data_IF_790178666843
#
_entry.id   IF_790178666843
#
_cell.length_a   1.000
_cell.length_b   1.000
_cell.length_c   1.000
_cell.angle_alpha   90.00
_cell.angle_beta   90.00
_cell.angle_gamma   90.00
#
_symmetry.space_group_name_H-M   'P 1'
#
loop_
_entity.id
_entity.type
_entity.pdbx_description
1 polymer ?
#
# COMPACT_ATOMS: atom_id res chain seq x y z
N UNK A 1 -5.64 2.78 -17.22
CA UNK A 1 -4.10 2.80 -17.09
C UNK A 1 -3.41 1.57 -17.32
N UNK A 2 -2.21 1.09 -18.70
CA UNK A 2 -1.38 0.63 -18.11
C UNK A 2 -0.83 0.29 -16.35
N UNK A 3 -0.97 -1.05 -15.67
CA UNK A 3 0.16 -1.26 -14.39
C UNK A 3 1.31 -0.45 -14.40
N UNK A 4 1.74 0.56 -13.80
CA UNK A 4 2.36 0.95 -13.69
C UNK A 4 3.94 0.40 -13.87
N UNK A 5 4.85 0.46 -14.69
CA UNK A 5 5.95 -0.05 -15.11
C UNK A 5 7.50 -1.23 -13.63
N UNK A 6 6.92 -0.24 -12.82
CA UNK A 6 7.57 -0.68 -11.55
C UNK A 6 6.98 -2.24 -11.03
N UNK A 7 5.87 -1.78 -11.10
CA UNK A 7 4.83 -3.33 -10.66
C UNK A 7 4.57 -4.16 -11.18
N UNK A 8 4.89 -4.13 -12.73
CA UNK A 8 4.94 -5.48 -13.82
C UNK A 8 6.56 -6.33 -13.06
N UNK A 9 7.21 -5.84 -12.31
CA UNK A 9 8.50 -6.71 -11.38
C UNK A 9 8.28 -7.22 -10.67
N UNK A 10 7.43 -9.01 -10.84
CA UNK A 10 6.68 -9.88 -9.99
C UNK A 10 7.65 -10.13 -9.64
N UNK A 11 8.67 -10.13 -9.15
CA UNK A 11 10.17 -10.38 -8.27
C UNK A 11 10.22 -9.61 -7.19
N UNK A 12 9.95 -8.21 -7.14
CA UNK A 12 9.86 -6.78 -6.68
C UNK A 12 8.57 -6.85 -5.87
N UNK A 13 7.60 -7.09 -6.67
CA UNK A 13 5.89 -6.49 -6.27
C UNK A 13 5.18 -7.98 -6.22
N UNK A 14 4.47 -8.10 -5.26
CA UNK A 14 3.57 -9.22 -5.07
C UNK A 14 1.92 -8.19 -4.96
N UNK A 15 0.92 -8.52 -5.92
CA UNK A 15 -0.06 -8.12 -5.32
C UNK A 15 -0.81 -9.16 -4.42
N UNK A 16 -1.30 -8.53 -3.44
CA UNK A 16 -1.52 -9.02 -2.52
C UNK A 16 -2.71 -8.54 -1.94
N UNK A 17 -3.72 -7.75 -2.22
CA UNK A 17 -5.10 -7.37 -1.97
C UNK A 17 -5.46 -6.84 -3.18
N UNK A 18 -6.73 -6.82 -4.05
CA UNK A 18 -7.44 -6.03 -4.82
C UNK A 18 -9.21 -5.93 -4.40
N UNK A 19 -9.79 -4.73 -4.51
CA UNK A 19 -10.94 -3.85 -3.56
C UNK A 19 -11.21 -2.71 -3.91
N UNK A 20 -12.76 -2.32 -4.35
CA UNK A 20 -12.99 -0.86 -4.42
C UNK A 20 -13.12 -0.23 -3.05
N UNK A 21 -13.02 0.86 -2.80
CA UNK A 21 -12.74 1.78 -1.91
C UNK A 21 -13.28 3.23 -2.11
N UNK A 22 -13.97 3.58 -1.50
CA UNK A 22 -14.58 5.37 -1.44
C UNK A 22 -13.55 5.66 -1.02
N UNK A 23 -13.06 7.25 -1.68
CA UNK A 23 -12.21 8.40 -1.35
C UNK A 23 -13.75 9.34 -0.98
N UNK A 24 -13.81 9.04 0.56
CA UNK A 24 -14.48 9.95 0.77
C UNK A 24 -14.79 11.43 0.87
N UNK A 25 -16.06 12.27 -0.06
CA UNK A 25 -15.87 13.99 -0.83
C UNK A 25 -15.23 14.89 0.68
N UNK A 26 -14.66 15.87 0.69
CA UNK A 26 -14.17 16.74 1.53
C UNK A 26 -16.05 17.42 1.81
N UNK A 27 -15.94 17.46 3.30
CA UNK A 27 -16.92 17.74 3.61
C UNK A 27 -17.32 19.26 3.40
N UNK A 28 -16.21 20.23 3.29
CA UNK A 28 -15.96 21.52 3.14
C UNK A 28 -16.80 21.89 1.56
N UNK A 29 -16.93 20.71 0.90
CA UNK A 29 -17.72 21.32 -0.74
C UNK A 29 -18.50 19.89 -0.70
N UNK A 30 -19.63 20.37 -0.59
CA UNK A 30 -20.82 19.26 -0.95
C UNK A 30 -21.55 19.33 -2.33
N UNK A 31 -20.44 20.18 -3.57
CA UNK A 31 -21.10 19.41 -4.55
C UNK A 31 -20.33 18.17 -5.18
N UNK A 32 -19.40 17.76 -4.59
CA UNK A 32 -18.91 16.55 -4.79
C UNK A 32 -19.36 15.58 -4.02
N UNK A 33 -19.60 14.52 -4.81
CA UNK A 33 -19.76 13.05 -4.47
C UNK A 33 -18.48 11.78 -4.19
N UNK A 34 -18.98 11.10 -3.33
CA UNK A 34 -17.81 10.51 -3.09
C UNK A 34 -17.42 9.74 -4.59
N UNK A 35 -15.68 9.29 -4.70
CA UNK A 35 -15.38 8.86 -5.80
C UNK A 35 -15.13 7.38 -5.24
N UNK A 36 -15.53 6.22 -5.75
CA UNK A 36 -15.24 5.15 -5.71
C UNK A 36 -14.14 4.61 -6.57
N UNK A 37 -13.11 4.28 -6.03
CA UNK A 37 -11.48 3.32 -7.06
C UNK A 37 -11.61 1.89 -6.76
N UNK A 38 -11.11 1.67 -7.95
CA UNK A 38 -10.52 0.29 -7.74
C UNK A 38 -9.06 0.21 -6.94
N UNK A 39 -8.59 -0.32 -5.71
CA UNK A 39 -7.12 -0.60 -5.39
C UNK A 39 -6.56 -1.31 -5.82
N UNK A 40 -5.35 -1.67 -5.84
CA UNK A 40 -3.96 -2.75 -6.58
C UNK A 40 -3.57 -2.43 -5.15
N UNK A 41 -3.10 -3.26 -4.38
CA UNK A 41 -1.85 -3.35 -3.22
C UNK A 41 -0.75 -4.50 -3.52
N UNK A 42 0.24 -3.71 -3.72
CA UNK A 42 1.18 -4.85 -3.77
C UNK A 42 1.90 -4.67 -2.37
N UNK A 43 2.95 -5.70 -2.22
CA UNK A 43 3.79 -5.89 -0.98
C UNK A 43 5.06 -5.74 -1.51
N UNK A 44 6.17 -4.97 -1.29
CA UNK A 44 7.29 -5.13 -1.34
C UNK A 44 8.35 -6.31 -1.04
N UNK A 45 8.54 -6.65 -2.06
CA UNK A 45 9.16 -7.93 -1.41
C UNK A 45 10.30 -8.14 -1.17
N UNK A 46 11.25 -7.49 -2.02
CA UNK A 46 12.85 -7.11 -1.22
C UNK A 46 12.71 -6.40 -0.01
N UNK A 47 11.85 -4.89 -0.09
CA UNK A 47 12.18 -4.55 1.54
C UNK A 47 11.66 -5.39 2.57
N UNK A 48 10.45 -5.84 2.29
CA UNK A 48 9.76 -6.71 3.15
C UNK A 48 10.89 -7.95 3.43
N UNK A 49 11.45 -8.56 2.86
CA UNK A 49 12.47 -9.72 2.94
C UNK A 49 13.00 -9.16 3.84
N UNK A 50 13.90 -8.12 4.05
CA UNK A 50 14.59 -7.30 5.23
C UNK A 50 14.32 -7.76 6.73
N UNK A 51 12.64 -7.42 6.51
CA UNK A 51 11.95 -7.35 7.50
C UNK A 51 11.29 -9.37 7.98
N UNK A 52 10.97 -9.86 6.86
CA UNK A 52 10.34 -11.11 6.83
C UNK A 52 11.31 -12.58 6.65
N UNK A 53 11.53 -13.14 6.82
CA UNK A 53 12.30 -14.57 6.58
C UNK A 53 11.66 -15.04 5.47
N UNK A 54 10.69 -15.21 5.82
CA UNK A 54 9.57 -16.15 4.93
C UNK A 54 9.46 -15.75 3.22
N UNK A 55 9.61 -14.31 3.35
CA UNK A 55 9.51 -13.73 1.88
C UNK A 55 11.67 -13.70 1.83
N UNK A 56 12.19 -13.84 2.30
CA UNK A 56 13.56 -14.03 2.30
C UNK A 56 13.71 -15.21 1.16
N UNK A 57 13.01 -16.15 2.15
CA UNK A 57 13.13 -17.31 2.02
C UNK A 57 12.77 -18.10 0.41
N UNK A 58 11.70 -17.45 0.29
CA UNK A 58 10.85 -17.30 -1.17
C UNK A 58 11.46 -16.56 -2.15
N UNK A 59 12.55 -15.25 -2.29
CA UNK A 59 13.27 -14.73 -3.32
C UNK A 59 14.07 -15.68 -3.78
N UNK A 60 15.27 -15.84 -2.31
CA UNK A 60 16.55 -16.12 -2.52
C UNK A 60 16.95 -17.93 -2.07
N UNK A 61 15.85 -18.50 -1.98
CA UNK A 61 16.02 -19.62 -1.74
C UNK A 61 17.30 -20.17 0.11
N UNK A 62 17.20 -18.85 0.68
CA UNK A 62 18.55 -19.09 1.72
C UNK A 62 18.05 -17.87 3.13
N UNK A 63 18.30 -18.46 3.56
CA UNK A 63 17.68 -18.11 5.34
C UNK A 63 18.48 -16.29 4.84
N UNK A 64 18.26 -15.39 4.76
CA UNK A 64 18.92 -14.18 5.79
C UNK A 64 18.53 -13.93 6.78
N UNK A 65 19.29 -13.55 8.04
CA UNK A 65 18.80 -13.02 9.01
C UNK A 65 17.54 -11.88 9.00
N UNK A 66 16.66 -12.29 10.11
CA UNK A 66 15.75 -11.39 10.30
C UNK A 66 16.39 -9.87 10.56
N UNK A 67 15.34 -9.06 10.41
CA UNK A 67 15.50 -7.80 10.97
C UNK A 67 14.89 -7.69 12.26
N UNK A 68 15.27 -7.19 13.28
CA UNK A 68 15.06 -6.78 14.57
C UNK A 68 12.94 -6.60 14.67
N UNK A 69 12.69 -5.99 13.74
CA UNK A 69 11.12 -5.57 13.23
C UNK A 69 10.79 -6.32 12.31
N UNK A 70 10.59 -7.52 13.06
CA UNK A 70 10.01 -8.73 12.09
C UNK A 70 8.45 -8.73 12.48
N UNK A 71 7.87 -8.59 10.89
CA UNK A 71 6.24 -8.90 10.73
C UNK A 71 5.69 -9.89 11.93
N UNK A 72 6.12 -11.11 11.34
CA UNK A 72 5.53 -12.32 11.39
C UNK A 72 6.53 -13.06 12.16
N UNK A 73 6.81 -13.74 13.16
CA UNK A 73 8.35 -14.37 13.33
C UNK A 73 8.53 -15.54 12.89
N UNK A 74 6.81 -16.09 12.56
CA UNK A 74 7.22 -17.91 11.59
C UNK A 74 5.75 -17.84 10.63
N UNK A 75 6.00 -16.93 9.74
CA UNK A 75 5.06 -17.10 8.43
C UNK A 75 4.76 -18.69 8.11
N UNK A 76 3.48 -18.94 8.92
CA UNK A 76 3.66 -20.70 8.58
C UNK A 76 2.32 -20.76 7.28
N UNK A 77 2.35 -19.84 6.90
CA UNK A 77 1.16 -20.01 5.21
C UNK A 77 1.84 -20.48 4.07
N UNK A 78 0.86 -21.32 3.21
CA UNK A 78 1.65 -21.75 2.68
C UNK A 78 2.07 -21.01 1.00
N UNK A 79 1.18 -19.78 1.25
CA UNK A 79 2.31 -18.95 0.32
C UNK A 79 2.50 -17.51 1.60
N UNK A 80 3.77 -17.41 1.72
CA UNK A 80 3.67 -15.89 2.68
C UNK A 80 2.84 -14.68 1.79
N UNK A 81 2.32 -14.66 0.58
CA UNK A 81 1.96 -13.52 0.11
C UNK A 81 0.42 -13.32 0.87
N UNK A 82 -0.29 -14.46 0.73
CA UNK A 82 -1.61 -14.75 1.48
C UNK A 82 -1.60 -13.91 2.84
N UNK A 83 -0.88 -14.26 3.77
CA UNK A 83 -0.88 -13.32 5.03
C UNK A 83 -0.48 -11.83 5.05
N UNK A 84 -0.12 -11.62 3.83
CA UNK A 84 0.05 -9.45 3.19
C UNK A 84 -1.21 -9.15 3.13
N UNK A 85 -2.20 -10.12 2.99
CA UNK A 85 -3.77 -9.77 2.26
C UNK A 85 -4.52 -8.58 2.97
N UNK A 86 -4.81 -9.08 4.27
CA UNK A 86 -5.03 -7.76 5.35
C UNK A 86 -4.32 -6.68 5.21
N UNK A 87 -2.68 -6.84 5.32
CA UNK A 87 -2.22 -5.35 5.69
C UNK A 87 -2.15 -4.37 3.80
N UNK A 88 -2.24 -5.35 3.17
CA UNK A 88 -2.92 -4.90 1.90
C UNK A 88 -4.47 -4.02 1.62
N UNK A 89 -5.00 -4.65 2.18
CA UNK A 89 -6.31 -3.66 2.90
C UNK A 89 -6.12 -2.27 3.92
N UNK A 90 -5.36 -2.73 4.43
CA UNK A 90 -4.79 -1.57 5.63
C UNK A 90 -4.17 -0.46 4.72
N UNK A 91 -3.09 -0.50 4.15
CA UNK A 91 -2.18 0.13 3.20
C UNK A 91 -3.07 1.00 2.51
N UNK A 92 -4.18 0.32 1.85
CA UNK A 92 -5.40 1.06 0.94
C UNK A 92 -5.95 2.11 1.54
N UNK A 93 -6.48 1.60 2.81
CA UNK A 93 -7.29 2.62 3.79
C UNK A 93 -6.26 4.01 3.85
N UNK A 94 -5.05 3.53 3.93
CA UNK A 94 -3.97 4.90 4.68
C UNK A 94 -3.92 5.43 3.19
N UNK A 95 -4.14 5.02 2.16
CA UNK A 95 -4.20 5.86 0.99
C UNK A 95 -4.95 6.20 0.98
N UNK A 96 -6.36 6.19 0.60
CA UNK A 96 -7.39 6.37 0.84
C UNK A 96 -7.98 7.45 1.71
N UNK A 97 -7.63 7.32 3.10
CA UNK A 97 -7.15 8.48 4.23
C UNK A 97 -6.36 9.60 3.76
N UNK A 98 -5.56 9.87 3.16
CA UNK A 98 -4.50 10.47 2.78
C UNK A 98 -4.98 11.43 1.78
N UNK A 99 -5.37 10.31 0.54
CA UNK A 99 -6.69 11.55 -0.23
C UNK A 99 -7.76 11.87 0.25
N UNK A 100 -8.20 11.81 1.09
CA UNK A 100 -9.47 12.30 1.78
C UNK A 100 -8.85 13.41 2.49
N UNK A 101 -7.81 13.17 3.40
CA UNK A 101 -7.02 14.71 3.94
C UNK A 101 -6.35 15.83 2.77
N UNK A 102 -5.89 15.03 1.86
CA UNK A 102 -5.45 15.97 0.75
C UNK A 102 -6.79 16.60 0.20
N UNK A 103 -8.18 16.29 0.11
CA UNK A 103 -9.21 16.76 -0.79
C UNK A 103 -9.68 17.58 0.48
N UNK A 104 -9.51 17.81 1.47
CA UNK A 104 -10.30 18.32 2.33
C UNK A 104 -9.61 19.59 2.88
N UNK A 105 -8.31 19.59 2.67
CA UNK A 105 -7.15 20.33 3.05
C UNK A 105 -7.09 21.64 1.36
N UNK A 106 -7.28 21.15 0.27
CA UNK A 106 -7.40 21.59 -0.79
C UNK A 106 -8.46 22.84 -0.98
N UNK A 107 -8.21 23.82 -0.98
CA UNK A 107 -8.99 25.14 -0.98
C UNK A 107 -9.32 25.83 -2.20
N UNK A 108 -9.00 24.82 -3.28
CA UNK A 108 -9.35 25.07 -5.09
C UNK A 108 -10.06 23.97 -5.56
N UNK A 109 -11.08 23.99 -6.40
CA UNK A 109 -12.08 23.11 -6.76
C UNK A 109 -11.15 22.34 -8.04
N UNK A 110 -9.59 21.88 -7.92
CA UNK A 110 -9.26 21.04 -8.89
C UNK A 110 -9.17 19.58 -8.05
N UNK A 111 -9.01 18.36 -9.22
CA UNK A 111 -9.08 17.12 -8.76
C UNK A 111 -7.66 17.13 -7.65
N UNK A 112 -7.74 16.00 -6.67
CA UNK A 112 -6.47 15.96 -5.99
C UNK A 112 -5.64 14.47 -6.69
N UNK A 113 -6.07 13.84 -8.11
CA UNK A 113 -6.03 13.32 -8.95
C UNK A 113 -5.37 14.07 -10.22
N UNK A 114 -3.96 13.82 -9.79
CA UNK A 114 -2.97 14.27 -11.10
C UNK A 114 -2.22 12.81 -11.85
N UNK A 115 -3.24 12.26 -12.84
CA UNK A 115 -2.74 11.40 -13.08
C UNK A 115 -1.36 10.54 -13.50
N UNK A 116 -1.21 9.24 -13.34
CA UNK A 116 0.19 8.82 -13.53
C UNK A 116 1.22 9.11 -12.95
N UNK A 117 1.21 10.14 -11.65
CA UNK A 117 2.29 10.72 -10.82
C UNK A 117 2.77 10.06 -9.31
N UNK A 118 4.18 9.04 -9.26
CA UNK A 118 4.01 8.44 -8.09
C UNK A 118 4.05 9.06 -6.78
N UNK A 119 3.60 9.13 -6.04
CA UNK A 119 3.61 9.96 -4.95
C UNK A 119 3.58 8.88 -3.75
N UNK A 120 5.24 9.40 -3.15
CA UNK A 120 5.55 8.75 -1.86
C UNK A 120 4.41 9.00 -0.75
N UNK A 121 4.40 7.90 0.22
CA UNK A 121 3.62 8.32 1.68
C UNK A 121 4.52 7.46 2.53
N UNK A 122 5.21 8.19 3.00
CA UNK A 122 5.79 7.61 4.10
C UNK A 122 5.35 7.68 5.38
N UNK A 123 4.68 7.33 5.83
CA UNK A 123 3.64 6.62 7.02
C UNK A 123 4.76 6.24 8.70
N UNK A 124 5.94 6.45 8.17
CA UNK A 124 7.16 6.36 9.38
C UNK A 124 6.82 6.46 10.61
N UNK A 125 6.76 6.11 11.91
CA UNK A 125 6.29 6.66 13.44
C UNK A 125 5.13 6.33 13.79
N UNK A 126 4.17 6.64 12.78
CA UNK A 126 2.52 6.42 13.14
C UNK A 126 2.06 4.85 12.75
N UNK A 127 2.27 4.44 14.06
CA UNK A 127 1.62 3.28 14.06
C UNK A 127 -0.02 3.19 13.74
N UNK A 128 -0.73 2.27 12.03
CA UNK A 128 -1.57 1.58 12.14
C UNK A 128 -2.37 1.01 12.72
N UNK A 129 -3.82 0.85 12.66
CA UNK A 129 -4.88 0.32 13.72
C UNK A 129 -4.83 -0.97 13.71
N UNK A 130 -4.07 -2.15 12.83
CA UNK A 130 -3.30 -3.35 12.90
C UNK A 130 -1.89 -3.48 14.00
N UNK A 131 -1.60 -1.95 13.79
CA UNK A 131 0.06 -2.38 15.14
C UNK A 131 1.20 -2.05 14.57
N UNK A 132 1.27 -1.96 13.02
CA UNK A 132 2.44 -1.52 11.86
C UNK A 132 2.64 -0.31 11.52
N UNK A 133 3.26 -0.27 11.25
CA UNK A 133 4.31 1.09 10.55
C UNK A 133 4.16 0.48 9.04
N UNK A 134 4.01 1.44 7.78
CA UNK A 134 4.17 0.95 6.70
C UNK A 134 4.91 2.54 5.74
N UNK A 135 5.10 1.85 5.00
CA UNK A 135 5.87 3.02 3.83
C UNK A 135 5.19 2.91 2.82
N UNK A 136 4.33 3.72 1.69
CA UNK A 136 3.87 3.56 0.90
C UNK A 136 4.02 4.11 -0.45
N UNK A 137 4.47 3.90 -1.71
CA UNK A 137 4.21 4.41 -2.69
C UNK A 137 2.69 4.17 -3.21
N UNK A 138 2.70 5.36 -3.99
CA UNK A 138 1.02 5.30 -5.00
C UNK A 138 1.49 5.75 -6.24
N UNK A 139 0.67 5.17 -7.39
CA UNK A 139 0.39 5.43 -8.31
C UNK A 139 -1.21 5.49 -8.80
N UNK A 140 -1.85 6.42 -9.49
CA UNK A 140 -3.13 6.64 -9.93
C UNK A 140 -3.92 7.16 -10.98
N UNK A 141 -5.05 6.79 -11.36
CA UNK A 141 -5.17 6.32 -13.21
C UNK A 141 -6.71 7.47 -13.15
N UNK A 142 -7.28 7.10 -13.98
CA UNK A 142 -8.92 7.61 -13.86
C UNK A 142 -9.44 6.78 -13.07
N UNK A 143 -9.50 5.41 -13.12
CA UNK A 143 -10.46 4.47 -12.39
C UNK A 143 -9.33 3.68 -11.24
N UNK A 144 -8.43 3.55 -11.20
CA UNK A 144 -7.55 2.69 -10.64
C UNK A 144 -6.39 3.37 -9.64
N UNK A 145 -6.04 3.06 -8.52
CA UNK A 145 -5.15 3.36 -7.87
C UNK A 145 -4.09 1.93 -7.35
N UNK A 146 -3.11 2.34 -7.63
CA UNK A 146 -2.22 1.27 -7.82
C UNK A 146 -0.95 1.56 -6.26
N UNK A 147 -0.79 0.89 -5.45
CA UNK A 147 0.11 0.91 -4.29
C UNK A 147 1.14 -0.14 -4.28
N UNK A 148 2.10 -0.03 -3.58
CA UNK A 148 3.40 -0.34 -3.07
C UNK A 148 3.66 -0.25 -1.72
N UNK A 149 4.06 -0.99 -1.13
CA UNK A 149 4.13 -0.99 0.66
C UNK A 149 5.14 -2.06 1.03
N UNK A 150 5.85 -1.38 1.85
CA UNK A 150 6.70 -2.54 2.91
C UNK A 150 5.87 -2.31 4.24
N UNK A 151 5.73 -3.47 5.66
CA UNK A 151 5.91 -2.59 6.61
C UNK A 151 6.94 -3.36 7.68
N UNK A 152 6.67 -2.89 8.84
CA UNK A 152 7.51 -3.59 10.29
C UNK A 152 6.37 -2.99 11.24
N UNK A 153 7.04 -3.87 12.49
CA UNK A 153 6.41 -3.80 13.74
C UNK A 153 7.89 -3.00 14.19
N UNK A 154 7.31 -1.84 15.03
CA UNK A 154 8.91 -1.39 15.89
C UNK A 154 9.00 -2.20 17.05
#
# INVERSE_FOLDING_TARGET
MALPDELKDSKKYGLVWEGELDVTPSSKNSARASVGKQFHAYVEIYEQSAHDAALAKLLSGGTRSPHRAQVKSKNTEANPLDYYESLGEMAAKVVASEMHSKWENNKTNNTVFVRGKATTLTVQGKKQDDGYHYEITMWYDVGDIYLAFHCYHP
#
